data_IF_087295273754
#
_entry.id   IF_087295273754
#
_cell.length_a   1.000
_cell.length_b   1.000
_cell.length_c   1.000
_cell.angle_alpha   90.00
_cell.angle_beta   90.00
_cell.angle_gamma   90.00
#
_symmetry.space_group_name_H-M   'P 1'
#
loop_
_entity.id
_entity.type
_entity.pdbx_description
1 polymer ?
#
# COMPACT_ATOMS: atom_id res chain seq x y z
N UNK A 1 -26.74 -19.06 -9.76
CA UNK A 1 -25.47 -18.34 -10.31
C UNK A 1 -25.93 -17.04 -9.44
N UNK A 2 -24.73 -17.34 -8.19
CA UNK A 2 -24.44 -16.05 -7.32
C UNK A 2 -23.47 -14.69 -8.16
N UNK A 3 -24.68 -13.99 -8.48
CA UNK A 3 -24.00 -12.19 -8.81
C UNK A 3 -23.88 -11.53 -7.83
N UNK A 4 -22.69 -11.73 -7.48
CA UNK A 4 -22.69 -10.25 -6.39
C UNK A 4 -22.56 -9.29 -7.37
N UNK A 5 -23.77 -8.21 -6.58
CA UNK A 5 -24.21 -6.84 -7.31
C UNK A 5 -22.88 -5.90 -7.22
N UNK A 6 -22.47 -5.47 -8.55
CA UNK A 6 -21.67 -4.60 -8.61
C UNK A 6 -20.33 -4.51 -8.29
N UNK A 7 -19.78 -5.36 -8.79
CA UNK A 7 -18.13 -4.80 -8.66
C UNK A 7 -17.71 -5.48 -10.43
N UNK A 8 -16.79 -4.82 -10.61
CA UNK A 8 -15.85 -4.86 -11.88
C UNK A 8 -15.39 -6.57 -11.80
N UNK A 9 -16.03 -7.64 -12.63
CA UNK A 9 -15.44 -8.84 -12.41
C UNK A 9 -13.97 -9.59 -12.54
N UNK A 10 -13.58 -10.29 -10.97
CA UNK A 10 -12.29 -10.01 -10.18
C UNK A 10 -11.53 -8.77 -9.45
N UNK A 11 -12.35 -7.44 -9.87
CA UNK A 11 -11.40 -6.21 -9.01
C UNK A 11 -12.00 -6.38 -7.41
N UNK A 12 -13.20 -7.22 -7.42
CA UNK A 12 -13.92 -7.55 -5.51
C UNK A 12 -14.84 -6.44 -5.46
N UNK A 13 -15.57 -6.83 -4.58
CA UNK A 13 -16.17 -5.25 -4.29
C UNK A 13 -15.56 -4.59 -2.88
N UNK A 14 -14.39 -4.76 -2.45
CA UNK A 14 -13.55 -3.71 -1.46
C UNK A 14 -12.29 -3.80 -2.45
N UNK A 15 -11.92 -2.31 -2.44
CA UNK A 15 -10.82 -1.62 -3.04
C UNK A 15 -9.52 -1.25 -1.77
N UNK A 16 -8.44 -2.82 -1.59
CA UNK A 16 -7.72 -2.43 -0.83
C UNK A 16 -6.46 -1.68 -0.82
N UNK A 17 -6.47 -1.52 -2.55
CA UNK A 17 -5.70 -0.15 -2.68
C UNK A 17 -6.20 0.40 -3.92
N UNK A 18 -5.08 1.71 -4.27
CA UNK A 18 -5.66 2.31 -5.31
C UNK A 18 -5.05 2.19 -6.71
N UNK A 19 -5.43 2.15 -8.05
CA UNK A 19 -5.32 2.22 -9.17
C UNK A 19 -4.52 3.22 -9.91
N UNK A 20 -3.87 4.25 -9.55
CA UNK A 20 -3.11 5.31 -9.55
C UNK A 20 -1.63 5.31 -8.74
N UNK A 21 -0.32 6.09 -9.42
CA UNK A 21 -0.02 6.71 -8.73
C UNK A 21 -0.12 7.00 -7.52
N UNK A 22 0.56 7.17 -6.69
CA UNK A 22 0.60 8.37 -5.81
C UNK A 22 0.50 9.84 -6.05
N UNK A 23 -0.14 10.98 -5.45
CA UNK A 23 -0.02 12.07 -5.98
C UNK A 23 0.13 13.49 -4.82
N UNK A 24 0.45 14.07 -4.90
CA UNK A 24 0.80 15.13 -4.11
C UNK A 24 -0.61 15.98 -4.74
N UNK A 25 -1.63 15.87 -3.61
CA UNK A 25 -2.87 16.76 -3.97
C UNK A 25 -2.24 18.59 -3.93
N UNK A 26 -1.59 18.93 -3.34
CA UNK A 26 -1.45 20.06 -3.29
C UNK A 26 -0.74 20.89 -4.29
N UNK A 27 0.61 19.95 -5.32
CA UNK A 27 0.73 20.45 -6.57
C UNK A 27 -0.08 20.84 -7.30
N UNK A 28 -1.00 19.92 -7.42
CA UNK A 28 -2.08 19.44 -8.26
C UNK A 28 -3.00 21.07 -8.22
N UNK A 29 -3.26 21.26 -6.80
CA UNK A 29 -4.30 23.32 -6.66
C UNK A 29 -3.23 24.34 -7.58
N UNK A 30 -1.78 24.02 -6.89
CA UNK A 30 -1.08 25.07 -7.27
C UNK A 30 -1.51 25.20 -8.91
N UNK A 31 -1.72 24.44 -10.01
CA UNK A 31 -2.12 25.16 -10.84
C UNK A 31 -3.13 25.43 -11.06
N UNK A 32 -4.37 25.90 -10.19
CA UNK A 32 -5.31 26.23 -10.24
C UNK A 32 -6.11 27.49 -8.92
N UNK A 33 -5.04 27.42 -7.90
CA UNK A 33 -5.14 28.53 -7.21
C UNK A 33 -4.13 29.76 -7.86
N UNK A 34 -5.49 30.75 -8.09
CA UNK A 34 -4.71 32.04 -8.37
C UNK A 34 -4.08 33.12 -7.02
N UNK A 35 -2.91 33.14 -7.35
CA UNK A 35 -1.92 33.82 -6.41
C UNK A 35 -2.57 34.92 -5.75
N UNK A 36 -3.71 34.21 -5.07
CA UNK A 36 -3.81 35.02 -3.85
C UNK A 36 -2.95 34.48 -2.38
N UNK A 37 -2.23 35.48 -1.72
CA UNK A 37 -1.58 35.24 -0.93
C UNK A 37 -2.03 34.22 -0.09
N UNK A 38 -1.61 32.72 0.20
CA UNK A 38 -2.62 32.05 0.67
C UNK A 38 -1.80 32.32 2.09
N UNK A 39 -3.23 32.34 3.20
CA UNK A 39 -3.41 33.11 4.18
C UNK A 39 -2.62 31.76 5.07
N UNK A 40 -1.11 31.66 5.52
CA UNK A 40 -0.62 30.27 6.34
C UNK A 40 -1.20 30.56 7.59
N UNK A 41 -2.30 30.84 8.24
CA UNK A 41 -2.52 30.49 8.99
C UNK A 41 -3.77 29.96 9.22
N UNK A 42 -4.15 29.14 7.62
CA UNK A 42 -5.37 28.31 7.93
C UNK A 42 -5.19 27.05 7.67
N UNK A 43 -5.49 25.85 7.84
CA UNK A 43 -5.18 24.66 7.34
C UNK A 43 -5.56 24.79 5.85
N UNK A 44 -4.98 23.89 4.67
CA UNK A 44 -4.79 23.30 3.76
C UNK A 44 -5.78 21.95 3.63
N UNK A 45 -7.10 22.50 3.46
CA UNK A 45 -8.76 21.27 3.62
C UNK A 45 -8.36 20.40 2.51
N UNK A 46 -8.00 19.10 1.82
CA UNK A 46 -8.33 18.27 1.29
C UNK A 46 -9.79 17.01 1.29
N UNK A 47 -10.27 16.97 0.40
CA UNK A 47 -11.48 16.19 0.11
C UNK A 47 -10.64 14.92 -0.29
N UNK A 48 -10.60 13.63 0.11
CA UNK A 48 -9.91 12.28 -0.58
C UNK A 48 -11.34 11.68 -0.22
N UNK A 49 -11.91 11.31 -1.92
CA UNK A 49 -13.37 10.64 -1.75
C UNK A 49 -12.38 9.26 -2.35
N UNK A 50 -13.05 8.25 -1.59
CA UNK A 50 -12.58 6.64 -1.55
C UNK A 50 -11.13 6.31 -2.12
N UNK A 51 -10.39 7.22 -1.67
CA UNK A 51 -8.90 7.01 -1.82
C UNK A 51 -8.07 5.14 -1.67
N UNK A 52 -8.87 4.56 -1.83
CA UNK A 52 -8.67 3.45 -1.17
C UNK A 52 -7.40 2.91 -0.26
N UNK A 53 -6.30 4.15 -0.15
CA UNK A 53 -5.30 3.83 0.67
C UNK A 53 -4.46 5.03 0.89
N UNK A 54 -3.44 5.09 1.71
CA UNK A 54 -3.17 5.98 2.59
C UNK A 54 -2.13 6.91 1.56
N UNK A 55 -2.08 6.32 -0.06
CA UNK A 55 -0.55 6.60 -0.45
C UNK A 55 -0.41 8.22 -1.07
N UNK A 56 -1.83 8.55 -1.13
CA UNK A 56 -2.12 10.48 -1.38
C UNK A 56 -1.60 11.16 0.14
N UNK A 57 -2.01 10.67 1.22
CA UNK A 57 -1.90 11.41 2.31
C UNK A 57 0.06 11.82 2.32
N UNK A 58 0.33 9.99 2.88
CA UNK A 58 1.97 10.45 2.56
C UNK A 58 3.18 10.98 1.58
N UNK A 59 2.32 10.54 0.59
CA UNK A 59 3.19 11.23 -0.76
C UNK A 59 2.75 13.33 -0.33
N UNK A 60 1.67 13.49 -0.24
CA UNK A 60 1.62 14.59 0.00
C UNK A 60 2.29 15.78 1.62
N UNK A 61 2.29 14.50 2.31
CA UNK A 61 2.74 15.11 4.04
C UNK A 61 4.56 15.09 3.39
N UNK A 62 4.86 14.50 2.80
CA UNK A 62 6.39 14.22 2.59
C UNK A 62 7.07 15.10 1.48
N UNK A 63 5.92 15.74 0.74
CA UNK A 63 6.22 16.73 -0.60
C UNK A 63 5.96 18.09 0.26
N UNK A 64 5.35 18.57 0.95
CA UNK A 64 5.50 19.51 2.00
C UNK A 64 6.35 19.83 2.79
N UNK A 65 6.96 18.49 3.45
CA UNK A 65 8.04 18.52 4.66
C UNK A 65 9.31 18.70 3.73
N UNK A 66 9.40 18.13 2.78
CA UNK A 66 10.54 18.44 2.17
C UNK A 66 10.43 20.04 1.41
N UNK A 67 9.36 20.88 0.93
CA UNK A 67 9.59 22.02 0.79
C UNK A 67 9.55 22.97 2.06
N UNK A 68 9.07 23.12 3.01
CA UNK A 68 8.87 23.38 4.31
C UNK A 68 11.01 23.83 4.63
N UNK A 69 11.44 22.79 4.50
CA UNK A 69 13.10 22.85 4.85
C UNK A 69 13.81 23.14 3.42
N UNK A 70 13.57 22.93 2.35
CA UNK A 70 14.22 23.44 1.33
C UNK A 70 13.42 25.19 1.00
N UNK A 71 12.99 25.46 1.05
CA UNK A 71 11.94 26.74 1.17
C UNK A 71 12.32 27.77 2.83
N UNK A 72 12.96 27.32 3.72
CA UNK A 72 13.01 27.31 4.78
C UNK A 72 11.73 28.47 5.21
N UNK A 73 10.34 28.24 5.13
CA UNK A 73 9.28 28.31 5.23
C UNK A 73 8.22 27.33 5.74
N UNK A 74 7.58 27.70 7.19
CA UNK A 74 6.73 26.54 7.41
C UNK A 74 5.15 26.39 6.47
N UNK A 75 5.61 25.12 6.43
CA UNK A 75 4.14 24.91 5.58
C UNK A 75 2.76 25.39 6.00
N UNK A 76 1.57 25.67 6.09
CA UNK A 76 0.44 25.49 6.44
C UNK A 76 0.18 24.04 7.10
N UNK A 77 -0.68 23.69 8.25
CA UNK A 77 -1.41 22.41 8.46
C UNK A 77 -1.75 22.28 7.32
N UNK A 78 -2.38 20.80 7.46
CA UNK A 78 -3.21 20.30 6.24
C UNK A 78 -3.96 19.69 7.38
N UNK A 79 -5.43 19.41 6.99
CA UNK A 79 -6.63 18.63 7.01
C UNK A 79 -7.33 18.02 6.14
N UNK A 80 -7.35 16.20 5.88
CA UNK A 80 -7.40 15.77 5.01
C UNK A 80 -8.64 15.47 5.61
N UNK A 81 -10.20 15.15 5.17
CA UNK A 81 -11.28 14.68 5.12
C UNK A 81 -11.51 13.47 4.30
N UNK A 82 -11.75 12.45 4.69
CA UNK A 82 -11.09 10.99 4.17
C UNK A 82 -12.93 10.57 3.99
N UNK A 83 -12.98 10.17 2.83
CA UNK A 83 -14.44 9.13 2.89
C UNK A 83 -14.19 7.98 2.22
N UNK A 84 -14.88 6.94 2.83
CA UNK A 84 -14.95 5.32 2.18
C UNK A 84 -16.09 5.44 2.10
N UNK A 85 -16.25 4.00 1.46
CA UNK A 85 -17.78 3.27 1.10
C UNK A 85 -17.71 2.42 2.08
N UNK A 86 -16.37 1.43 2.04
CA UNK A 86 -16.60 0.69 2.55
C UNK A 86 -15.57 0.60 4.28
N UNK A 87 -16.37 0.43 5.67
CA UNK A 87 -15.43 0.34 6.65
C UNK A 87 -14.29 -0.86 6.37
N UNK A 88 -13.64 -1.31 5.56
CA UNK A 88 -12.86 -1.84 5.17
C UNK A 88 -11.40 -1.05 5.17
N UNK A 89 -12.10 -0.32 4.24
CA UNK A 89 -10.87 0.53 3.49
C UNK A 89 -10.46 1.89 4.17
N UNK A 90 -11.41 2.17 5.11
CA UNK A 90 -11.34 3.26 5.97
C UNK A 90 -10.40 2.90 7.33
N UNK A 91 -10.91 1.34 8.24
CA UNK A 91 -10.07 0.51 8.81
C UNK A 91 -8.29 0.57 8.23
N UNK A 92 -8.55 0.10 7.57
CA UNK A 92 -6.79 0.29 6.47
C UNK A 92 -6.49 1.06 6.32
N UNK A 93 -6.77 2.53 5.90
CA UNK A 93 -6.27 3.43 6.37
C UNK A 93 -5.71 3.79 7.53
N UNK A 94 -6.53 3.94 8.58
CA UNK A 94 -5.69 3.87 9.99
C UNK A 94 -4.91 3.33 10.24
N UNK A 95 -4.91 1.56 9.51
CA UNK A 95 -3.98 0.77 9.97
C UNK A 95 -2.56 1.44 9.46
N UNK A 96 -2.75 1.43 8.31
CA UNK A 96 -0.97 2.06 7.32
C UNK A 96 -0.93 3.00 7.70
N UNK A 97 -1.20 3.92 7.97
CA UNK A 97 -1.49 5.22 8.70
C UNK A 97 -0.50 5.00 9.50
N UNK A 98 -0.88 4.34 10.98
CA UNK A 98 -0.31 3.82 12.14
C UNK A 98 0.70 3.26 12.23
N UNK A 99 0.66 2.43 11.14
CA UNK A 99 2.47 1.83 10.78
C UNK A 99 3.18 2.84 10.44
N UNK A 100 3.05 3.55 8.97
CA UNK A 100 3.66 4.84 8.66
C UNK A 100 4.45 6.14 9.66
N UNK A 101 3.57 5.64 11.21
CA UNK A 101 3.71 6.52 12.09
C UNK A 101 4.46 5.90 12.95
N UNK A 102 4.83 4.86 13.61
CA UNK A 102 5.25 4.01 14.22
C UNK A 102 6.50 4.55 14.27
N UNK A 103 7.18 5.41 15.53
CA UNK A 103 8.44 5.73 15.73
C UNK A 103 9.46 4.60 16.29
N UNK A 104 8.94 3.67 16.80
CA UNK A 104 9.56 2.67 17.57
C UNK A 104 10.33 1.67 16.45
N UNK A 105 9.65 1.56 15.51
CA UNK A 105 10.37 0.87 14.44
C UNK A 105 11.18 1.62 13.36
N UNK A 106 11.84 0.43 13.13
CA UNK A 106 13.17 1.65 12.03
C UNK A 106 12.47 1.62 10.90
N UNK A 107 12.68 3.16 10.42
CA UNK A 107 11.94 3.44 8.95
C UNK A 107 12.07 2.35 7.98
N UNK A 108 13.24 1.53 7.71
CA UNK A 108 13.28 0.64 6.60
C UNK A 108 12.14 -0.06 6.62
N UNK A 109 12.33 -1.24 8.16
CA UNK A 109 11.08 -2.10 8.51
C UNK A 109 9.90 -1.74 8.85
N UNK A 110 9.21 -0.14 8.67
CA UNK A 110 8.38 0.10 8.49
C UNK A 110 7.72 -0.31 6.82
N UNK A 111 8.54 0.69 6.13
CA UNK A 111 8.15 0.34 4.43
C UNK A 111 8.17 -0.81 3.90
N UNK A 112 9.00 -1.77 4.81
CA UNK A 112 8.72 -3.32 4.40
C UNK A 112 7.00 -3.46 4.90
N UNK A 113 6.88 -3.56 6.25
CA UNK A 113 5.88 -3.88 6.75
C UNK A 113 4.25 -3.21 5.78
N UNK A 114 4.13 -1.63 5.76
CA UNK A 114 3.31 -1.18 4.67
C UNK A 114 3.66 -1.78 3.96
N UNK A 115 4.31 -2.18 2.79
CA UNK A 115 4.73 -2.95 1.65
C UNK A 115 3.74 -4.26 1.53
N UNK A 116 4.25 -4.84 2.71
CA UNK A 116 3.52 -6.54 2.75
C UNK A 116 1.97 -6.20 3.35
N UNK A 117 1.47 -5.41 4.17
CA UNK A 117 0.24 -5.15 4.71
C UNK A 117 -0.84 -4.86 3.91
N UNK A 118 -0.19 -3.64 3.12
CA UNK A 118 -0.91 -3.30 1.76
C UNK A 118 -1.46 -3.93 1.03
N UNK A 119 -0.82 -5.31 0.73
CA UNK A 119 -1.07 -5.70 -0.54
C UNK A 119 -1.49 -7.49 -0.51
N UNK A 120 -0.10 -7.80 0.09
CA UNK A 120 0.24 -9.44 0.27
C UNK A 120 -0.93 -10.49 0.95
N UNK A 121 -1.68 -11.41 0.59
CA UNK A 121 -2.47 -12.18 0.97
C UNK A 121 -2.16 -12.90 2.06
N UNK A 122 -0.91 -13.24 2.36
CA UNK A 122 0.30 -13.79 2.94
C UNK A 122 1.19 -12.87 3.90
N UNK A 123 1.53 -13.51 5.32
CA UNK A 123 2.28 -12.23 5.88
C UNK A 123 3.70 -13.59 6.39
N UNK A 124 4.44 -12.59 6.78
CA UNK A 124 5.34 -13.08 7.74
C UNK A 124 4.36 -13.46 9.50
N UNK A 125 5.29 -14.30 9.79
CA UNK A 125 4.40 -14.67 11.59
C UNK A 125 4.96 -13.02 12.23
N UNK A 126 5.97 -12.49 12.36
CA UNK A 126 6.33 -11.46 12.82
C UNK A 126 5.67 -10.29 12.50
N UNK A 127 5.17 -10.24 11.12
CA UNK A 127 4.07 -9.22 10.65
C UNK A 127 3.06 -9.07 11.18
N UNK A 128 2.40 -10.38 10.91
CA UNK A 128 0.90 -11.05 11.16
C UNK A 128 0.78 -10.42 12.83
N UNK A 129 1.60 -11.08 13.51
CA UNK A 129 1.62 -10.46 14.88
C UNK A 129 1.86 -9.38 15.44
N UNK A 130 2.44 -8.53 15.04
CA UNK A 130 2.69 -6.80 14.11
C UNK A 130 1.42 -6.67 14.08
N UNK A 131 0.69 -7.03 13.06
CA UNK A 131 -0.51 -6.50 12.32
C UNK A 131 -1.62 -5.98 13.82
N UNK A 132 -1.78 -7.73 14.41
CA UNK A 132 -2.38 -7.79 15.23
C UNK A 132 -2.12 -6.73 16.49
N UNK A 133 -1.26 -6.80 16.92
CA UNK A 133 -0.70 -5.17 17.59
C UNK A 133 -1.39 -3.82 17.72
N UNK A 134 -1.30 -3.82 16.38
CA UNK A 134 -1.78 -2.63 15.80
C UNK A 134 -3.12 -2.00 15.72
N UNK A 135 -3.97 -3.47 15.69
CA UNK A 135 -5.40 -3.92 15.65
C UNK A 135 -5.56 -3.12 17.31
N UNK A 136 -5.32 -4.13 18.16
CA UNK A 136 -5.56 -3.68 19.41
C UNK A 136 -5.51 -2.10 19.36
N UNK A 137 -4.08 -1.36 19.25
CA UNK A 137 -4.15 -0.19 19.59
C UNK A 137 -5.16 0.44 19.18
N UNK A 138 -5.77 0.57 17.58
CA UNK A 138 -6.94 1.07 16.77
C UNK A 138 -7.92 0.97 17.65
N UNK A 139 -8.20 -0.25 17.99
CA UNK A 139 -9.58 -0.50 19.17
C UNK A 139 -9.82 0.22 20.15
N UNK A 140 -8.52 0.81 20.95
CA UNK A 140 -8.68 1.38 22.35
C UNK A 140 -8.79 2.53 21.28
N UNK A 141 -8.30 3.39 20.57
CA UNK A 141 -8.46 4.65 19.69
C UNK A 141 -9.77 4.79 19.35
N UNK A 142 -10.52 4.11 18.61
CA UNK A 142 -11.80 4.13 18.36
C UNK A 142 -13.01 4.07 19.66
N UNK A 143 -12.89 3.41 20.61
CA UNK A 143 -13.19 3.18 21.75
C UNK A 143 -12.91 4.59 23.16
N UNK A 144 -11.74 4.58 23.13
CA UNK A 144 -11.19 5.74 24.25
C UNK A 144 -11.14 7.19 23.85
N UNK A 145 -10.60 7.07 22.31
CA UNK A 145 -10.36 8.48 22.01
C UNK A 145 -8.58 8.46 22.24
N UNK A 146 -8.05 7.51 22.88
CA UNK A 146 -6.64 7.63 23.40
C UNK A 146 -5.91 7.45 22.78
N UNK A 147 -4.29 7.12 22.94
CA UNK A 147 -3.30 6.84 22.10
C UNK A 147 -3.00 7.71 21.36
N UNK A 148 -1.49 6.96 20.23
CA UNK A 148 -0.61 7.99 19.73
C UNK A 148 -1.09 8.46 18.69
N UNK A 149 -2.37 7.91 17.93
CA UNK A 149 -3.39 8.08 16.61
C UNK A 149 -4.20 9.34 16.89
N UNK A 150 -4.78 9.48 18.21
CA UNK A 150 -6.32 9.87 18.85
C UNK A 150 -5.84 11.74 18.25
N UNK A 151 -4.81 12.45 18.58
CA UNK A 151 -4.70 13.69 18.15
C UNK A 151 -4.31 13.80 16.97
N UNK A 152 -4.35 12.92 15.94
CA UNK A 152 -4.19 12.82 14.44
C UNK A 152 -5.39 12.31 13.50
N UNK A 153 -6.42 12.09 14.58
CA UNK A 153 -7.55 11.48 13.96
C UNK A 153 -8.87 12.13 14.12
N UNK A 154 -9.82 12.82 13.61
CA UNK A 154 -11.10 13.16 13.93
C UNK A 154 -11.94 12.27 13.40
N UNK A 155 -12.78 11.67 14.36
CA UNK A 155 -14.07 10.81 13.96
C UNK A 155 -15.48 11.21 14.45
N UNK A 156 -15.22 13.01 14.51
CA UNK A 156 -16.65 13.23 14.78
C UNK A 156 -17.73 13.29 13.55
N UNK A 157 -17.20 12.88 12.41
CA UNK A 157 -18.12 12.63 11.08
C UNK A 157 -18.78 11.74 11.05
N UNK A 158 -18.06 10.37 11.65
CA UNK A 158 -18.58 9.42 12.04
C UNK A 158 -19.83 9.44 12.78
N UNK A 159 -21.36 8.50 11.85
CA UNK A 159 -22.05 8.38 13.08
C UNK A 159 -21.35 7.00 13.96
N UNK A 160 -22.39 6.72 14.68
CA UNK A 160 -22.14 5.80 15.89
C UNK A 160 -22.58 4.08 15.57
N UNK A 161 -23.24 3.93 14.21
CA UNK A 161 -23.02 2.76 13.89
C UNK A 161 -21.53 2.36 12.60
N UNK A 162 -21.36 3.90 12.34
CA UNK A 162 -20.33 3.51 11.30
C UNK A 162 -18.98 3.05 12.32
N UNK A 163 -19.03 3.64 13.48
CA UNK A 163 -17.83 3.70 14.31
C UNK A 163 -17.85 2.08 14.88
N UNK A 164 -19.22 1.89 15.21
CA UNK A 164 -19.07 0.26 15.63
C UNK A 164 -19.12 -0.70 14.53
N UNK A 165 -19.00 -0.40 12.56
CA UNK A 165 -18.56 -1.13 12.27
C UNK A 165 -17.32 -0.97 11.64
N UNK A 166 -16.44 -0.15 12.19
CA UNK A 166 -14.97 0.13 11.95
C UNK A 166 -14.31 -0.82 13.38
N UNK A 167 -15.04 -0.57 14.79
CA UNK A 167 -14.44 -1.56 15.71
C UNK A 167 -14.99 -2.99 15.34
N UNK A 168 -15.57 -3.42 14.44
CA UNK A 168 -16.26 -5.19 13.99
C UNK A 168 -15.30 -5.21 12.97
N UNK A 169 -14.79 -4.63 12.53
CA UNK A 169 -13.87 -4.83 10.64
C UNK A 169 -12.40 -5.12 11.97
N UNK A 170 -12.28 -3.88 12.19
CA UNK A 170 -10.63 -4.31 13.52
C UNK A 170 -10.69 -5.43 14.07
N UNK A 171 -11.88 -5.61 14.70
CA UNK A 171 -12.07 -6.96 15.79
C UNK A 171 -11.74 -8.18 14.81
N UNK A 172 -12.08 -8.00 13.57
CA UNK A 172 -12.18 -9.37 13.10
C UNK A 172 -10.75 -9.73 12.39
N UNK A 173 -9.68 -8.68 12.43
CA UNK A 173 -8.35 -8.89 12.30
C UNK A 173 -7.53 -9.46 13.50
N UNK A 174 -8.34 -10.07 14.57
CA UNK A 174 -7.24 -10.90 15.33
C UNK A 174 -7.19 -12.46 14.70
N UNK A 175 -6.26 -12.96 16.23
CA UNK A 175 -5.93 -14.50 15.50
C UNK A 175 -7.29 -15.34 15.64
N UNK A 176 -8.21 -15.24 16.32
CA UNK A 176 -9.58 -15.92 17.06
C UNK A 176 -10.15 -15.78 16.10
N UNK A 177 -10.65 -14.79 14.99
CA UNK A 177 -11.63 -15.29 13.70
C UNK A 177 -10.54 -15.76 12.88
N UNK A 178 -11.14 -17.30 12.44
CA UNK A 178 -10.81 -17.89 11.04
C UNK A 178 -11.05 -17.17 9.64
N UNK A 179 -10.11 -17.10 9.33
CA UNK A 179 -9.77 -16.32 8.10
C UNK A 179 -8.86 -17.37 6.90
N UNK A 180 -9.28 -18.11 6.32
CA UNK A 180 -8.53 -18.66 4.62
C UNK A 180 -8.15 -17.91 3.76
N UNK A 181 -7.50 -17.21 3.58
CA UNK A 181 -7.59 -16.28 2.52
C UNK A 181 -6.78 -16.85 1.20
N UNK A 182 -5.93 -18.44 1.84
CA UNK A 182 -5.86 -18.54 0.40
C UNK A 182 -6.80 -19.38 0.04
N UNK A 183 -8.08 -20.00 0.33
CA UNK A 183 -8.64 -20.94 -0.09
C UNK A 183 -10.15 -19.66 -0.95
N UNK A 184 -10.20 -19.02 0.41
CA UNK A 184 -11.35 -17.85 -0.58
C UNK A 184 -10.87 -16.74 -1.39
N UNK A 185 -9.54 -16.59 -1.78
CA UNK A 185 -8.74 -16.44 -2.77
C UNK A 185 -8.95 -17.13 -4.28
N UNK A 186 -8.75 -18.35 -3.88
CA UNK A 186 -8.67 -19.52 -4.88
C UNK A 186 -10.34 -20.02 -5.42
N UNK A 187 -11.36 -19.50 -4.70
CA UNK A 187 -13.07 -19.37 -5.04
C UNK A 187 -12.86 -18.10 -5.52
N UNK A 188 -12.25 -17.05 -5.37
CA UNK A 188 -12.42 -15.35 -6.23
C UNK A 188 -11.96 -15.88 -7.63
N UNK A 189 -10.61 -16.64 -7.43
CA UNK A 189 -9.52 -17.02 -9.11
C UNK A 189 -10.94 -17.85 -10.29
N UNK A 190 -11.36 -18.98 -8.61
CA UNK A 190 -12.05 -20.09 -9.81
C UNK A 190 -13.09 -19.14 -10.50
N UNK A 191 -14.03 -18.26 -9.84
CA UNK A 191 -15.20 -17.67 -10.28
C UNK A 191 -15.21 -16.54 -11.23
N UNK A 192 -13.84 -16.05 -11.60
CA UNK A 192 -13.40 -14.80 -12.16
C UNK A 192 -13.12 -15.90 -13.86
N UNK A 193 -11.98 -16.92 -13.55
CA UNK A 193 -11.72 -17.54 -14.53
C UNK A 193 -12.51 -18.52 -14.86
N UNK A 194 -13.71 -18.98 -14.93
CA UNK A 194 -14.31 -19.83 -14.94
C UNK A 194 -13.93 -21.18 -15.62
N UNK A 195 -14.36 -21.76 -16.71
CA UNK A 195 -13.93 -22.31 -17.30
C UNK A 195 -11.98 -22.30 -17.59
N UNK A 196 -11.52 -21.61 -17.81
CA UNK A 196 -10.03 -20.70 -18.44
C UNK A 196 -9.26 -21.07 -17.01
N UNK A 197 -9.84 -21.62 -15.67
CA UNK A 197 -9.40 -21.24 -14.45
C UNK A 197 -7.70 -22.69 -14.66
N UNK A 198 -8.13 -23.77 -15.22
CA UNK A 198 -6.88 -24.55 -15.42
C UNK A 198 -5.79 -24.06 -16.19
N UNK A 199 -6.39 -23.12 -17.47
CA UNK A 199 -5.51 -22.69 -18.31
C UNK A 199 -4.93 -20.80 -18.38
N UNK A 200 -5.27 -20.66 -17.19
CA UNK A 200 -5.05 -19.46 -16.80
C UNK A 200 -3.80 -18.77 -16.73
N UNK A 201 -2.95 -19.42 -17.44
CA UNK A 201 -1.54 -18.97 -16.93
C UNK A 201 -1.70 -18.36 -18.90
N UNK A 202 -2.32 -18.57 -19.38
CA UNK A 202 -2.01 -17.93 -20.91
C UNK A 202 -3.39 -16.65 -21.03
N UNK A 203 -3.73 -16.64 -19.92
CA UNK A 203 -4.78 -15.49 -19.59
C UNK A 203 -3.64 -14.41 -19.25
N UNK A 204 -2.93 -15.10 -18.02
CA UNK A 204 -2.56 -13.63 -17.36
C UNK A 204 -1.17 -13.31 -18.18
N UNK A 205 -0.62 -14.42 -19.51
CA UNK A 205 0.32 -14.25 -20.62
C UNK A 205 -0.43 -12.70 -21.05
N UNK A 206 -1.39 -13.21 -21.51
CA UNK A 206 -2.39 -12.17 -22.72
C UNK A 206 -2.54 -10.07 -21.35
N UNK A 207 -3.25 -10.87 -20.45
CA UNK A 207 -3.29 -9.83 -19.71
C UNK A 207 -1.83 -9.24 -20.02
N UNK A 208 -0.79 -9.98 -19.15
CA UNK A 208 0.38 -8.94 -19.21
C UNK A 208 0.53 -8.31 -20.39
N UNK A 209 0.76 -8.91 -21.83
CA UNK A 209 1.14 -8.19 -23.13
C UNK A 209 0.65 -6.90 -23.85
N UNK A 210 -0.55 -7.02 -23.16
CA UNK A 210 -1.89 -6.36 -23.83
C UNK A 210 -2.46 -5.30 -23.21
N UNK A 211 -2.45 -5.90 -22.01
CA UNK A 211 -2.88 -4.65 -21.16
C UNK A 211 -2.16 -3.84 -20.15
N UNK A 212 -1.20 -4.82 -19.64
CA UNK A 212 -0.51 -4.29 -18.60
C UNK A 212 0.69 -3.37 -19.05
N UNK A 213 1.56 -3.96 -20.01
CA UNK A 213 2.56 -3.83 -20.26
C UNK A 213 2.54 -2.34 -21.11
N UNK A 214 1.84 -2.11 -22.28
CA UNK A 214 1.69 -0.89 -22.76
C UNK A 214 1.40 0.61 -21.79
N UNK A 215 0.98 0.71 -20.53
CA UNK A 215 0.95 1.27 -19.64
C UNK A 215 1.56 1.23 -18.50
N UNK A 216 2.43 0.34 -17.84
CA UNK A 216 2.75 0.26 -16.95
C UNK A 216 4.25 -0.80 -16.87
N UNK A 217 5.55 -0.77 -18.21
CA UNK A 217 6.17 -1.92 -18.22
C UNK A 217 7.23 -2.06 -17.07
N UNK A 218 6.84 -1.11 -16.32
CA UNK A 218 8.31 -1.46 -15.17
C UNK A 218 7.53 -2.51 -14.22
N UNK A 219 6.47 -2.56 -14.56
CA UNK A 219 5.95 -4.28 -13.87
C UNK A 219 6.10 -5.40 -14.79
N UNK A 220 7.14 -5.89 -13.99
CA UNK A 220 7.72 -6.86 -14.62
C UNK A 220 7.09 -8.41 -14.74
N UNK A 221 7.03 -8.59 -15.99
CA UNK A 221 6.17 -10.06 -16.23
C UNK A 221 6.39 -11.37 -15.46
N UNK A 222 7.22 -11.47 -14.20
CA UNK A 222 7.38 -12.34 -13.28
C UNK A 222 6.92 -11.91 -12.09
N UNK A 223 6.67 -10.67 -12.34
CA UNK A 223 5.93 -9.94 -10.45
C UNK A 223 4.74 -10.15 -10.92
N UNK A 224 4.24 -9.64 -12.24
CA UNK A 224 2.80 -9.72 -12.23
C UNK A 224 2.41 -10.90 -12.38
N UNK A 225 2.70 -11.90 -12.91
CA UNK A 225 2.69 -13.16 -12.85
C UNK A 225 2.64 -14.02 -11.42
N UNK A 226 3.58 -13.66 -10.99
CA UNK A 226 3.74 -14.09 -9.32
C UNK A 226 2.54 -13.94 -8.61
N UNK A 227 2.53 -12.56 -8.62
CA UNK A 227 1.15 -11.68 -7.82
C UNK A 227 -0.46 -12.53 -8.19
N UNK A 228 -0.26 -12.51 -9.45
CA UNK A 228 -1.76 -13.22 -9.67
C UNK A 228 -2.03 -14.22 -9.75
N UNK A 229 -0.61 -15.21 -9.17
CA UNK A 229 -1.15 -16.62 -9.14
C UNK A 229 -1.38 -16.62 -7.28
N UNK A 230 -0.08 -16.10 -6.61
CA UNK A 230 -0.31 -16.40 -5.23
C UNK A 230 -0.56 -15.48 -4.22
N UNK A 231 -1.01 -14.03 -4.93
CA UNK A 231 -1.51 -13.00 -3.92
C UNK A 231 -0.15 -12.27 -3.61
N UNK A 232 0.83 -12.40 -3.25
CA UNK A 232 2.24 -11.88 -2.81
C UNK A 232 3.16 -11.03 -3.69
N UNK A 233 2.66 -9.56 -4.26
CA UNK A 233 3.41 -8.52 -4.57
C UNK A 233 4.67 -8.19 -3.54
N UNK A 234 5.33 -7.91 -2.45
CA UNK A 234 6.05 -7.19 -1.88
C UNK A 234 6.85 -8.85 -1.14
N UNK A 235 7.82 -9.04 -1.48
CA UNK A 235 8.33 -10.10 -0.84
C UNK A 235 9.54 -10.14 -0.46
N UNK A 236 10.26 -10.43 0.89
CA UNK A 236 11.60 -10.16 1.21
C UNK A 236 11.65 -11.32 0.91
N UNK A 237 13.44 -11.49 0.57
CA UNK A 237 14.11 -12.91 0.06
C UNK A 237 14.16 -13.29 1.35
N UNK A 238 14.18 -14.95 0.97
CA UNK A 238 14.29 -16.12 1.84
C UNK A 238 13.45 -16.15 3.02
N UNK A 239 12.31 -14.81 3.29
CA UNK A 239 10.83 -15.02 4.10
C UNK A 239 9.91 -16.35 3.88
N UNK A 240 9.66 -16.55 4.94
CA UNK A 240 7.98 -17.40 4.76
C UNK A 240 7.01 -16.82 4.80
N UNK A 241 6.24 -16.76 3.87
CA UNK A 241 4.61 -15.80 3.77
C UNK A 241 3.43 -17.20 4.51
N UNK A 242 3.59 -17.82 5.58
CA UNK A 242 2.36 -18.55 6.18
C UNK A 242 1.03 -17.90 7.09
N UNK A 243 1.10 -16.88 7.53
CA UNK A 243 0.29 -16.20 8.15
C UNK A 243 -0.97 -15.45 7.31
N UNK A 244 -2.43 -15.41 7.78
CA UNK A 244 -2.75 -14.85 6.81
C UNK A 244 -2.77 -13.28 6.48
N UNK A 245 -2.78 -12.27 6.04
CA UNK A 245 -3.33 -10.98 6.29
C UNK A 245 -4.48 -10.66 6.20
N UNK A 246 -5.03 -10.87 7.73
CA UNK A 246 -6.32 -10.46 8.15
C UNK A 246 -7.12 -8.96 8.19
N UNK A 247 -6.15 -8.21 8.10
CA UNK A 247 -6.60 -7.16 7.38
C UNK A 247 -7.51 -6.97 5.86
N UNK A 248 -6.89 -8.21 5.48
CA UNK A 248 -8.15 -7.95 3.38
C UNK A 248 -9.18 -8.98 3.86
N UNK A 249 -9.47 -9.45 5.21
CA UNK A 249 -10.74 -9.90 5.40
C UNK A 249 -11.70 -8.84 5.16
N UNK A 250 -12.76 -9.07 4.39
CA UNK A 250 -14.29 -8.17 4.29
C UNK A 250 -15.55 -8.96 4.16
N UNK A 251 -16.51 -7.81 4.14
CA UNK A 251 -17.96 -8.53 3.93
C UNK A 251 -17.98 -8.50 2.47
N UNK A 252 -18.89 -9.29 1.90
CA UNK A 252 -19.60 -8.71 0.78
C UNK A 252 -20.67 -9.03 0.28
N UNK A 253 -21.82 -8.05 0.50
CA UNK A 253 -23.03 -8.46 0.45
C UNK A 253 -23.48 -9.19 -1.06
N UNK A 254 -24.52 -10.65 -1.29
CA UNK A 254 -24.60 -11.22 -2.21
C UNK A 254 -26.26 -11.89 -1.98
N UNK A 255 -26.79 -12.51 -3.17
CA UNK A 255 -28.16 -13.70 -3.40
C UNK A 255 -27.76 -15.04 -3.06
N UNK A 256 -28.18 -15.73 -1.91
CA UNK A 256 -28.21 -17.41 -2.09
C UNK A 256 -29.68 -17.75 -2.24
N UNK A 257 -29.78 -18.45 -2.90
CA UNK A 257 -31.19 -19.16 -2.95
C UNK A 257 -32.45 -17.83 -2.77
N UNK A 258 -31.86 -17.03 -3.02
CA UNK A 258 -33.05 -15.57 -3.39
C UNK A 258 -32.69 -14.53 -2.10
N UNK A 259 -32.01 -15.39 -1.16
CA UNK A 259 -31.98 -14.40 0.23
C UNK A 259 -30.77 -13.55 0.69
N UNK A 260 -31.31 -12.27 0.76
CA UNK A 260 -29.16 -11.52 0.95
C UNK A 260 -28.68 -12.37 1.86
N UNK A 261 -27.36 -12.08 1.51
CA UNK A 261 -26.44 -12.52 2.75
C UNK A 261 -25.30 -11.97 2.26
N UNK A 262 -24.67 -11.39 3.94
CA UNK A 262 -23.26 -11.29 4.28
C UNK A 262 -22.50 -11.76 4.11
N UNK A 263 -21.73 -12.00 3.50
CA UNK A 263 -20.45 -13.21 3.49
C UNK A 263 -19.27 -12.51 3.72
N UNK A 264 -18.26 -13.01 4.98
CA UNK A 264 -16.85 -12.59 5.23
C UNK A 264 -16.56 -13.61 4.56
N UNK A 265 -14.83 -12.82 3.69
CA UNK A 265 -13.94 -13.21 2.98
C UNK A 265 -13.24 -12.71 2.54
N UNK A 266 -12.53 -12.77 1.49
CA UNK A 266 -11.10 -11.93 0.47
C UNK A 266 -12.29 -11.62 -0.61
N UNK A 267 -12.49 -10.19 -0.88
CA UNK A 267 -13.65 -9.58 -1.64
C UNK A 267 -12.52 -8.44 -2.46
N UNK A 268 -11.23 -8.67 -2.25
CA UNK A 268 -10.71 -8.13 -2.58
C UNK A 268 -10.28 -8.19 -4.17
N UNK A 269 -8.87 -7.35 -5.10
CA UNK A 269 -9.46 -7.38 -6.13
C UNK A 269 -7.75 -8.91 -6.40
N UNK A 270 -8.20 -9.23 -7.48
CA UNK A 270 -7.61 -10.44 -8.32
C UNK A 270 -6.60 -10.63 -9.30
N UNK A 271 -6.83 -9.42 -10.16
CA UNK A 271 -6.91 -8.64 -11.44
C UNK A 271 -5.53 -7.50 -11.63
N UNK A 272 -6.11 -6.36 -10.98
CA UNK A 272 -5.25 -5.49 -10.99
C UNK A 272 -3.70 -5.15 -9.60
N UNK A 273 -2.55 -5.40 -9.77
CA UNK A 273 -1.79 -5.56 -8.85
C UNK A 273 -1.89 -4.27 -7.67
N UNK A 274 -1.05 -4.70 -7.01
CA UNK A 274 -0.83 -2.99 -5.75
C UNK A 274 0.50 -2.09 -6.43
N UNK A 275 0.82 -2.69 -7.47
CA UNK A 275 2.48 -2.08 -8.23
C UNK A 275 1.95 -0.73 -8.48
N UNK A 276 0.24 -0.76 -9.08
CA UNK A 276 -0.19 0.70 -9.52
C UNK A 276 -0.07 1.72 -8.32
N UNK A 277 -0.53 1.61 -7.52
CA UNK A 277 -0.65 2.26 -6.14
C UNK A 277 0.91 3.21 -5.86
N UNK A 278 1.78 2.07 -5.86
CA UNK A 278 3.04 3.00 -5.15
C UNK A 278 4.49 2.68 -6.19
N UNK A 279 4.46 1.58 -6.98
CA UNK A 279 5.46 0.47 -7.81
C UNK A 279 5.81 1.16 -9.54
N UNK A 280 5.07 2.25 -9.64
CA UNK A 280 4.84 2.74 -11.19
C UNK A 280 5.53 4.11 -11.49
N UNK A 281 5.13 5.11 -10.40
CA UNK A 281 6.06 6.27 -10.81
C UNK A 281 7.22 6.45 -9.71
N UNK A 282 8.17 7.02 -10.15
CA UNK A 282 9.31 7.53 -9.20
C UNK A 282 9.85 8.97 -9.19
N UNK A 283 10.46 9.88 -8.40
CA UNK A 283 10.99 11.14 -8.56
C UNK A 283 12.46 10.79 -9.21
N UNK A 284 12.86 9.88 -9.19
CA UNK A 284 14.34 9.49 -9.18
C UNK A 284 14.14 8.76 -10.95
N UNK A 285 14.59 9.50 -11.50
CA UNK A 285 14.63 8.86 -13.42
C UNK A 285 15.61 7.88 -13.45
N UNK A 286 16.81 7.46 -12.17
CA UNK A 286 17.43 6.28 -12.28
C UNK A 286 16.76 5.05 -12.16
N UNK A 287 15.66 5.40 -11.49
CA UNK A 287 14.65 3.58 -11.21
C UNK A 287 14.29 3.30 -12.66
N UNK A 288 13.23 4.54 -13.76
CA UNK A 288 13.00 4.45 -14.90
C UNK A 288 13.50 4.31 -16.02
N UNK A 289 15.12 4.44 -15.47
CA UNK A 289 16.24 3.32 -17.20
C UNK A 289 15.89 2.13 -17.40
N UNK A 290 16.25 2.31 -18.81
CA UNK A 290 16.06 0.61 -19.43
C UNK A 290 17.41 0.83 -19.88
N UNK A 291 17.81 -0.27 -19.94
CA UNK A 291 19.28 -1.28 -20.74
C UNK A 291 18.15 -2.24 -21.27
N UNK A 292 18.52 -1.97 -23.01
CA UNK A 292 18.52 -3.08 -23.83
C UNK A 292 16.72 -3.39 -24.03
N UNK A 293 16.17 -2.50 -24.09
CA UNK A 293 14.57 -2.72 -23.68
C UNK A 293 14.17 -3.45 -22.64
N UNK A 294 14.46 -3.49 -21.04
CA UNK A 294 14.23 -3.64 -20.21
C UNK A 294 14.37 -3.05 -18.87
N UNK A 295 13.82 -2.42 -18.04
CA UNK A 295 13.82 -1.81 -16.52
C UNK A 295 15.29 -2.39 -16.03
N UNK A 296 16.18 -1.10 -15.35
CA UNK A 296 17.13 -2.01 -14.83
C UNK A 296 16.40 -2.41 -13.63
N UNK A 297 15.23 -1.25 -12.91
CA UNK A 297 14.67 -1.54 -11.86
C UNK A 297 13.62 -1.92 -11.78
N UNK A 298 12.65 -2.70 -10.76
CA UNK A 298 11.26 -3.33 -10.91
C UNK A 298 10.58 -2.39 -10.30
N UNK A 299 9.24 -2.74 -10.62
CA UNK A 299 8.12 -2.08 -9.75
C UNK A 299 8.20 -2.33 -8.17
N UNK A 300 8.63 -3.35 -7.68
CA UNK A 300 9.08 -3.86 -6.36
C UNK A 300 10.15 -2.84 -5.79
N UNK A 301 10.88 -2.73 -6.57
CA UNK A 301 11.90 -1.35 -6.10
C UNK A 301 11.53 0.03 -5.89
N UNK A 302 10.80 -0.01 -6.82
CA UNK A 302 9.63 1.65 -7.25
C UNK A 302 9.12 1.74 -5.72
N UNK A 303 8.56 0.82 -5.13
CA UNK A 303 7.84 0.62 -4.49
C UNK A 303 8.19 0.81 -3.26
N UNK A 304 9.50 0.32 -3.04
CA UNK A 304 9.97 -0.12 -1.73
C UNK A 304 10.89 1.82 -2.00
N UNK A 305 11.23 2.04 -2.27
CA UNK A 305 12.43 3.56 -2.74
C UNK A 305 10.76 4.42 -2.44
N UNK A 306 10.32 4.87 -3.00
CA UNK A 306 8.73 5.54 -2.87
C UNK A 306 8.27 5.57 -1.67
N UNK A 307 8.06 4.53 -0.67
CA UNK A 307 7.72 4.38 0.60
C UNK A 307 8.76 4.89 1.63
N UNK A 308 10.00 4.67 1.26
CA UNK A 308 10.69 4.28 2.48
C UNK A 308 11.44 6.15 2.23
N UNK A 309 11.18 6.53 0.88
CA UNK A 309 11.16 8.38 0.70
C UNK A 309 10.15 8.99 1.29
N UNK A 310 9.19 8.58 1.56
CA UNK A 310 7.98 9.65 2.16
C UNK A 310 7.94 9.13 3.45
N UNK A 311 8.55 7.94 4.15
CA UNK A 311 8.83 7.93 5.88
C UNK A 311 9.83 8.90 5.70
N UNK A 312 10.91 8.86 5.26
CA UNK A 312 12.33 9.77 5.24
C UNK A 312 12.07 10.93 5.48
N UNK A 313 11.29 11.52 4.51
CA UNK A 313 10.95 13.44 4.46
C UNK A 313 10.02 13.67 5.54
N UNK A 314 9.14 12.41 5.98
CA UNK A 314 8.48 12.97 6.94
C UNK A 314 9.09 12.86 8.49
N UNK A 315 9.85 12.52 8.42
CA UNK A 315 10.94 12.45 9.24
C UNK A 315 11.91 13.50 9.96
N UNK A 316 12.47 13.52 8.60
CA UNK A 316 13.67 14.79 8.24
C UNK A 316 13.50 15.82 7.90
N UNK A 317 12.28 15.83 6.56
CA UNK A 317 11.92 16.84 6.24
C UNK A 317 12.93 17.14 4.79
N UNK A 318 13.78 16.08 4.51
CA UNK A 318 14.05 15.69 3.33
C UNK A 318 14.14 14.93 2.51
N UNK A 319 14.37 15.30 0.93
CA UNK A 319 14.41 14.13 0.23
C UNK A 319 15.12 12.83 0.41
N UNK A 320 14.66 11.73 0.52
CA UNK A 320 15.59 10.33 0.32
C UNK A 320 16.60 10.20 -0.69
N UNK A 321 17.48 9.80 -1.13
CA UNK A 321 18.11 9.53 -2.05
C UNK A 321 19.11 8.64 -2.17
N UNK A 322 19.58 7.67 -2.96
CA UNK A 322 20.13 6.60 -3.01
C UNK A 322 21.55 7.28 -3.21
N UNK A 323 23.03 6.98 -3.10
CA UNK A 323 24.24 7.66 -3.34
C UNK A 323 24.18 6.25 -4.89
N UNK A 324 25.34 7.14 -5.89
CA UNK A 324 25.17 6.85 -6.98
C UNK A 324 25.84 5.31 -6.87
N UNK A 325 27.13 4.84 -6.12
CA UNK A 325 28.05 3.86 -5.54
C UNK A 325 26.79 2.64 -5.12
N UNK A 326 25.77 2.90 -4.07
CA UNK A 326 24.86 2.01 -4.05
C UNK A 326 23.40 1.62 -4.52
N UNK A 327 23.27 2.84 -5.96
CA UNK A 327 22.16 2.54 -7.05
C UNK A 327 22.11 1.04 -7.37
N UNK A 328 23.37 0.68 -7.85
CA UNK A 328 23.27 -0.87 -8.58
C UNK A 328 22.64 -1.53 -7.86
N UNK A 329 23.21 -1.66 -6.38
CA UNK A 329 22.97 -3.21 -5.43
C UNK A 329 21.90 -2.49 -4.38
N UNK A 330 20.89 -1.49 -4.94
CA UNK A 330 19.38 -1.17 -4.51
C UNK A 330 18.45 -2.44 -4.82
N UNK A 331 18.08 -3.17 -4.12
CA UNK A 331 17.18 -4.12 -4.74
C UNK A 331 16.34 -5.05 -3.91
N UNK A 332 15.19 -4.53 -3.84
CA UNK A 332 13.70 -4.85 -3.33
C UNK A 332 13.14 -5.83 -4.30
N UNK A 333 12.71 -7.20 -3.28
CA UNK A 333 11.87 -8.17 -4.34
C UNK A 333 12.75 -9.36 -4.82
N UNK A 334 13.78 -10.22 -4.11
CA UNK A 334 14.05 -10.93 -4.70
C UNK A 334 13.75 -12.37 -4.84
N UNK A 335 12.48 -12.43 -5.73
CA UNK A 335 12.28 -14.27 -5.84
C UNK A 335 12.37 -14.92 -7.27
N UNK A 336 12.92 -13.78 -8.19
CA UNK A 336 12.31 -14.08 -9.42
C UNK A 336 13.39 -13.94 -10.89
N UNK A 337 14.58 -12.87 -10.61
CA UNK A 337 14.84 -12.53 -11.42
C UNK A 337 16.05 -12.89 -12.14
N UNK A 338 16.74 -13.49 -10.90
CA UNK A 338 18.22 -14.27 -11.67
C UNK A 338 18.47 -15.53 -11.69
N UNK A 339 18.11 -16.23 -12.90
CA UNK A 339 18.78 -16.88 -13.24
C UNK A 339 20.16 -16.57 -13.92
N UNK A 340 20.71 -16.21 -13.80
CA UNK A 340 21.98 -15.95 -14.15
C UNK A 340 22.81 -15.47 -12.91
N UNK A 341 23.89 -16.45 -12.39
CA UNK A 341 24.42 -16.08 -11.14
C UNK A 341 24.83 -14.72 -10.59
N UNK A 342 25.24 -14.71 -9.22
CA UNK A 342 25.75 -13.65 -8.76
C UNK A 342 24.37 -12.04 -8.79
N UNK A 343 24.60 -11.05 -7.27
CA UNK A 343 25.71 -11.30 -5.99
C UNK A 343 24.84 -11.13 -4.63
N UNK A 344 25.15 -11.49 -3.48
CA UNK A 344 24.61 -11.59 -2.20
C UNK A 344 24.00 -10.30 -2.34
N UNK A 345 22.34 -9.82 -2.30
CA UNK A 345 21.79 -8.53 -2.33
C UNK A 345 22.37 -8.03 -0.90
N UNK A 346 22.56 -6.75 -0.60
CA UNK A 346 22.73 -5.85 -0.07
C UNK A 346 22.09 -5.66 1.51
N UNK A 347 20.98 -6.90 1.09
CA UNK A 347 20.49 -6.55 2.56
C UNK A 347 20.19 -8.30 3.34
N UNK A 348 21.38 -9.02 2.88
CA UNK A 348 21.50 -10.60 3.25
C UNK A 348 22.88 -10.42 4.22
N UNK A 349 23.60 -9.56 4.62
CA UNK A 349 24.34 -9.57 5.38
C UNK A 349 24.87 -8.30 6.44
N UNK A 350 25.26 -8.66 7.62
CA UNK A 350 25.67 -7.36 8.76
C UNK A 350 26.31 -5.84 7.73
N UNK A 351 25.92 -5.54 7.03
CA UNK A 351 26.39 -4.18 5.68
C UNK A 351 25.81 -3.16 6.75
N UNK A 352 25.92 -1.84 7.28
CA UNK A 352 25.87 -1.15 7.76
C UNK A 352 24.33 -0.67 7.36
N UNK A 353 23.43 -0.24 7.68
CA UNK A 353 22.64 0.57 7.37
C UNK A 353 23.49 1.65 6.45
N UNK A 354 22.75 2.54 4.86
CA UNK A 354 23.06 3.47 4.16
C UNK A 354 23.39 4.27 5.33
N UNK A 355 24.91 5.27 5.09
CA UNK A 355 24.86 5.95 5.64
C UNK A 355 23.91 7.06 5.42
N UNK A 356 23.25 7.79 6.18
CA UNK A 356 22.02 8.69 5.76
C UNK A 356 23.36 10.03 6.11
N UNK A 357 23.09 10.52 4.56
CA UNK A 357 24.05 11.97 4.82
C UNK A 357 23.36 12.73 5.59
N UNK A 358 23.67 12.78 7.16
CA UNK A 358 23.59 13.92 7.69
C UNK A 358 24.34 14.93 7.18
N UNK A 359 23.89 15.74 6.14
CA UNK A 359 24.70 17.00 5.66
C UNK A 359 25.15 17.74 6.90
N UNK A 360 26.31 17.02 7.12
CA UNK A 360 27.18 17.77 7.95
C UNK A 360 26.91 19.38 8.82
N UNK A 361 26.54 19.58 9.50
CA UNK A 361 26.52 20.44 10.28
C UNK A 361 26.66 21.52 10.73
N UNK A 362 27.00 22.69 9.58
CA UNK A 362 27.20 24.17 9.27
C UNK A 362 26.33 25.04 9.72
#
# INVERSE_FOLDING_TARGET
TNKLTMSLKGAGAIRFWGFSPAVDVFKRADGQIEDGEADHKQPFNVLLVCPSDVRHILHTLSAAAIRETEQNQRQGAFEFTVYEEQPEALARQLLLLSIALDAEVPRRERAELLLEILSNTLLREKTASYLEGRAQMLRRMLAQEEGPMARLIDLSLLKMKERDALEEVIGSWFESFEFDVVRQRDERLRTYYEGRYDSRLNVLDWDYTMELQPIASIVHKVHFREWRMTGLAFELRDSNYIAPNRSLASFAAGRLRGASVFKRGFWGDVINSPFAAVGVECDDERFVKQKNGQHVKTACDVAFYNVLGWLTALETGRKFTIRAEDFEAFEYGASVATSGGMVKGFFGGRAPSPRIEEAEEA
#
